data_IF_626697586695
#
_entry.id   IF_626697586695
#
_cell.length_a   1.000
_cell.length_b   1.000
_cell.length_c   1.000
_cell.angle_alpha   90.00
_cell.angle_beta   90.00
_cell.angle_gamma   90.00
#
_symmetry.space_group_name_H-M   'P 1'
#
loop_
_entity.id
_entity.type
_entity.pdbx_description
1 polymer ?
#
# COMPACT_ATOMS: atom_id res chain seq x y z
N UNK A 1 8.22 -17.17 -28.56
CA UNK A 1 8.75 -17.03 -27.35
C UNK A 1 8.30 -16.00 -26.25
N UNK A 2 7.20 -16.33 -25.65
CA UNK A 2 6.49 -15.69 -24.25
C UNK A 2 7.68 -15.52 -23.12
N UNK A 3 7.91 -14.28 -23.57
CA UNK A 3 8.67 -13.79 -22.37
C UNK A 3 7.19 -13.23 -20.99
N UNK A 4 7.69 -14.55 -20.47
CA UNK A 4 6.95 -14.42 -19.08
C UNK A 4 7.38 -13.01 -18.28
N UNK A 5 6.27 -12.20 -18.53
CA UNK A 5 6.42 -10.67 -17.36
C UNK A 5 5.97 -11.61 -16.34
N UNK A 6 7.36 -11.48 -15.62
CA UNK A 6 7.64 -11.59 -14.02
C UNK A 6 7.12 -10.98 -13.27
N UNK A 7 5.54 -10.68 -13.06
CA UNK A 7 4.87 -10.30 -11.61
C UNK A 7 5.34 -9.86 -10.61
N UNK A 8 6.38 -8.45 -10.82
CA UNK A 8 7.09 -7.92 -9.61
C UNK A 8 6.51 -7.50 -8.34
N UNK A 9 6.66 -7.41 -6.98
CA UNK A 9 6.14 -7.74 -6.26
C UNK A 9 5.52 -8.64 -5.49
N UNK A 10 5.98 -8.94 -3.83
CA UNK A 10 5.67 -8.99 -2.90
C UNK A 10 6.63 -10.70 -2.99
N UNK A 11 7.57 -10.84 -3.11
CA UNK A 11 8.92 -11.70 -3.40
C UNK A 11 9.45 -11.74 -1.97
N UNK A 12 9.74 -10.58 -0.91
CA UNK A 12 9.31 -10.45 0.05
C UNK A 12 9.29 -10.36 1.03
N UNK A 13 8.09 -9.12 0.73
CA UNK A 13 6.92 -8.74 1.93
C UNK A 13 5.54 -8.88 1.07
N UNK A 14 5.05 -8.15 1.85
CA UNK A 14 2.98 -7.62 1.46
C UNK A 14 3.53 -6.07 0.81
N UNK A 15 3.00 -6.19 -0.56
CA UNK A 15 2.83 -5.35 -1.40
C UNK A 15 1.08 -4.88 -1.96
N UNK A 16 1.17 -3.32 -1.83
CA UNK A 16 -0.52 -2.91 -1.97
C UNK A 16 -0.64 -3.55 -3.80
N UNK A 17 -1.49 -3.98 -3.50
CA UNK A 17 -2.52 -4.79 -5.17
C UNK A 17 -3.60 -4.17 -5.83
N UNK A 18 -4.43 -3.56 -4.61
CA UNK A 18 -5.82 -2.96 -4.70
C UNK A 18 -6.08 -1.56 -3.87
N UNK A 19 -6.94 -1.33 -4.02
CA UNK A 19 -7.13 -0.29 -3.59
C UNK A 19 -8.84 0.43 -3.81
N UNK A 20 -9.62 0.27 -2.64
CA UNK A 20 -10.73 0.57 -3.21
C UNK A 20 -11.12 1.65 -2.19
N UNK A 21 -11.70 3.16 -2.71
CA UNK A 21 -11.96 4.01 -1.84
C UNK A 21 -13.75 3.94 -2.03
N UNK A 22 -14.44 3.83 -0.92
CA UNK A 22 -15.55 4.18 -0.57
C UNK A 22 -16.08 4.93 0.22
N UNK A 23 -16.71 5.86 -0.39
CA UNK A 23 -17.63 7.10 0.88
C UNK A 23 -18.72 5.76 1.28
N UNK A 24 -19.26 5.16 0.68
CA UNK A 24 -20.61 4.00 1.44
C UNK A 24 -20.03 3.49 2.10
N UNK A 25 -18.97 2.68 1.67
CA UNK A 25 -18.68 1.03 2.06
C UNK A 25 -18.01 1.21 3.45
N UNK A 26 -19.33 0.17 4.17
CA UNK A 26 -18.96 -0.05 5.41
C UNK A 26 -17.98 -1.27 5.69
N UNK A 27 -16.90 -1.36 6.05
CA UNK A 27 -16.17 -2.78 6.67
C UNK A 27 -16.70 -3.24 7.04
N UNK A 28 -16.90 -4.65 7.17
CA UNK A 28 -17.56 -5.65 7.74
C UNK A 28 -16.57 -5.77 9.26
N UNK A 29 -17.34 -5.58 10.05
CA UNK A 29 -16.63 -5.99 11.71
C UNK A 29 -16.06 -6.55 11.65
N UNK A 30 -15.03 -6.73 12.49
CA UNK A 30 -13.78 -7.80 12.62
C UNK A 30 -15.05 -9.27 13.14
N UNK A 31 -15.19 -10.09 12.29
CA UNK A 31 -15.90 -11.33 12.51
C UNK A 31 -15.32 -12.80 13.44
N UNK A 32 -15.43 -13.63 14.00
CA UNK A 32 -14.84 -14.27 14.46
C UNK A 32 -14.07 -15.34 12.97
N UNK A 33 -15.25 -15.24 11.78
CA UNK A 33 -14.32 -16.19 10.48
C UNK A 33 -12.94 -15.39 10.14
N UNK A 34 -12.84 -14.27 10.65
CA UNK A 34 -11.83 -13.42 9.74
C UNK A 34 -10.71 -13.24 11.28
N UNK A 35 -10.97 -13.44 12.24
CA UNK A 35 -10.02 -13.78 13.11
C UNK A 35 -9.40 -15.15 13.29
N UNK A 36 -10.05 -15.70 12.83
CA UNK A 36 -10.33 -17.26 12.39
C UNK A 36 -8.82 -17.52 11.89
N UNK A 37 -9.00 -16.85 10.29
CA UNK A 37 -8.00 -16.88 9.22
C UNK A 37 -6.42 -16.10 9.54
N UNK A 38 -6.30 -15.18 10.23
CA UNK A 38 -5.52 -14.82 10.70
C UNK A 38 -4.72 -15.84 11.51
N UNK A 39 -5.60 -16.22 12.19
CA UNK A 39 -4.74 -17.83 13.53
C UNK A 39 -4.35 -18.80 12.94
N UNK A 40 -4.99 -18.76 11.60
CA UNK A 40 -4.95 -20.08 10.89
C UNK A 40 -3.64 -19.76 9.99
N UNK A 41 -3.60 -18.39 9.72
CA UNK A 41 -2.36 -18.55 8.59
C UNK A 41 -0.80 -18.26 9.53
N UNK A 42 -1.41 -18.13 10.58
CA UNK A 42 0.38 -17.79 11.65
C UNK A 42 0.23 -19.02 11.84
N UNK A 43 -0.46 -20.12 12.00
CA UNK A 43 -0.02 -21.39 12.80
C UNK A 43 -0.08 -22.70 11.36
N UNK A 44 -0.51 -21.76 9.99
CA UNK A 44 0.57 -23.03 9.31
C UNK A 44 0.81 -22.48 8.06
N UNK A 45 0.95 -21.03 7.70
CA UNK A 45 1.93 -20.61 6.94
C UNK A 45 2.96 -19.38 7.31
N UNK A 46 3.41 -18.83 8.15
CA UNK A 46 4.04 -17.23 8.73
C UNK A 46 3.77 -17.50 10.55
N UNK A 47 4.03 -17.95 11.11
CA UNK A 47 4.36 -18.09 12.45
C UNK A 47 4.67 -16.27 12.91
N UNK A 48 5.95 -16.39 12.09
CA UNK A 48 6.29 -14.70 12.28
C UNK A 48 5.52 -13.62 12.11
N UNK A 49 4.06 -13.70 11.89
CA UNK A 49 2.87 -12.69 11.10
C UNK A 49 2.37 -12.14 12.72
N UNK A 50 2.43 -10.73 12.17
CA UNK A 50 1.25 -10.21 13.45
C UNK A 50 0.81 -9.11 12.65
N UNK A 51 -0.73 -8.79 13.56
CA UNK A 51 -1.18 -7.54 12.53
C UNK A 51 -1.12 -6.53 13.30
N UNK A 52 0.05 -6.19 13.86
CA UNK A 52 0.79 -4.80 14.03
C UNK A 52 1.72 -4.80 13.09
N UNK A 53 2.05 -5.84 12.55
CA UNK A 53 3.31 -5.18 11.09
C UNK A 53 2.88 -4.87 9.90
N UNK A 54 1.34 -5.60 9.63
CA UNK A 54 0.35 -5.30 8.78
C UNK A 54 -0.16 -4.09 8.76
N UNK A 55 -0.59 -3.45 9.95
CA UNK A 55 -1.13 -2.19 10.35
C UNK A 55 -0.28 -1.20 9.82
N UNK A 56 1.36 -1.42 10.53
CA UNK A 56 2.13 -0.27 10.26
C UNK A 56 3.20 -0.30 8.92
N UNK A 57 2.65 -1.43 7.95
CA UNK A 57 2.77 -1.96 6.69
C UNK A 57 1.73 -0.75 6.02
N UNK A 58 0.52 -1.09 6.32
CA UNK A 58 -0.57 -0.60 5.79
C UNK A 58 -0.76 1.47 5.95
N UNK A 59 -0.04 1.71 7.00
CA UNK A 59 -0.14 3.16 7.48
C UNK A 59 1.05 3.73 6.09
N UNK A 60 2.39 3.37 6.08
CA UNK A 60 3.26 3.33 5.38
C UNK A 60 3.29 3.61 3.67
N UNK A 61 2.30 2.64 3.66
CA UNK A 61 1.57 2.40 1.93
C UNK A 61 0.74 3.95 1.80
N UNK A 62 -0.06 3.75 2.98
CA UNK A 62 -1.17 5.44 2.71
C UNK A 62 -0.18 6.65 2.39
N UNK A 63 1.09 6.69 3.50
CA UNK A 63 1.81 7.98 3.20
C UNK A 63 2.18 8.16 2.20
N UNK A 64 2.94 6.60 1.48
CA UNK A 64 3.54 7.17 0.17
C UNK A 64 2.66 6.86 -0.88
N UNK A 65 1.10 6.54 -0.75
CA UNK A 65 -0.08 6.57 -1.72
C UNK A 65 -0.13 8.13 -1.28
N UNK A 66 -0.55 8.84 -0.45
CA UNK A 66 -0.76 10.46 -0.36
C UNK A 66 0.57 11.17 -1.13
N UNK A 67 1.62 10.88 -0.61
CA UNK A 67 3.02 11.72 -1.38
C UNK A 67 2.87 11.10 -3.28
N UNK A 68 2.38 10.37 -3.55
CA UNK A 68 2.53 10.24 -4.99
C UNK A 68 1.11 11.08 -5.64
N UNK A 69 -0.14 11.10 -4.95
CA UNK A 69 -0.89 11.71 -5.36
C UNK A 69 -0.94 13.15 -5.01
N UNK A 70 0.06 13.89 -4.34
CA UNK A 70 0.61 15.11 -4.41
C UNK A 70 1.68 15.56 -5.45
N UNK A 71 2.40 14.68 -5.27
CA UNK A 71 3.19 15.25 -6.14
C UNK A 71 3.24 14.79 -7.52
N UNK A 72 2.05 13.85 -8.31
CA UNK A 72 1.74 13.83 -9.99
C UNK A 72 2.67 12.40 -10.07
N UNK A 73 3.68 12.02 -9.43
CA UNK A 73 4.49 11.06 -9.57
C UNK A 73 4.27 9.52 -8.58
N UNK A 74 4.40 8.22 -9.09
CA UNK A 74 4.12 6.87 -8.91
C UNK A 74 5.35 6.89 -7.73
N UNK A 75 6.54 6.88 -7.85
CA UNK A 75 7.66 6.73 -7.57
C UNK A 75 7.24 6.46 -6.05
N UNK A 76 7.32 7.30 -5.03
CA UNK A 76 6.73 7.00 -3.63
C UNK A 76 6.61 5.52 -3.42
N UNK A 77 5.34 5.20 -4.22
CA UNK A 77 4.88 4.32 -4.04
C UNK A 77 5.08 2.46 -4.69
N UNK A 78 5.90 2.88 -5.74
CA UNK A 78 6.63 2.15 -6.90
C UNK A 78 7.08 0.66 -5.67
N UNK A 79 7.79 1.03 -4.66
CA UNK A 79 8.74 -0.03 -3.72
C UNK A 79 7.25 -1.12 -3.14
N UNK A 80 6.25 0.14 -3.05
CA UNK A 80 5.15 -1.17 -1.60
C UNK A 80 3.70 -1.20 -2.74
N UNK A 81 4.21 -1.32 -3.91
CA UNK A 81 2.71 -1.88 -4.41
C UNK A 81 3.32 -2.23 -6.27
N UNK A 82 2.32 -3.51 -6.32
CA UNK A 82 2.62 -4.15 -7.74
C UNK A 82 2.58 -2.81 -9.02
N UNK A 83 3.60 -3.37 -9.91
CA UNK A 83 3.40 -3.00 -10.96
C UNK A 83 2.37 -2.48 -11.85
N UNK A 84 1.43 -3.34 -11.92
CA UNK A 84 -0.16 -3.35 -12.45
C UNK A 84 -1.03 -2.00 -11.69
N UNK A 85 -0.78 -2.13 -10.37
CA UNK A 85 -1.55 -1.25 -9.53
C UNK A 85 -0.95 0.28 -10.19
N UNK A 86 0.74 0.19 -10.10
CA UNK A 86 1.23 0.97 -10.25
C UNK A 86 1.14 1.99 -11.83
N UNK A 87 0.86 1.12 -12.73
CA UNK A 87 0.77 1.54 -13.90
C UNK A 87 -0.68 2.44 -13.85
N UNK A 88 -1.61 1.31 -13.63
CA UNK A 88 -3.15 1.28 -13.47
C UNK A 88 -3.46 3.36 -12.79
N UNK A 89 -2.61 3.28 -11.78
CA UNK A 89 -2.40 4.76 -10.85
C UNK A 89 -2.01 5.77 -11.87
N UNK A 90 -0.54 5.81 -12.74
CA UNK A 90 -0.56 6.53 -13.58
C UNK A 90 -1.09 6.86 -14.70
N UNK A 91 -2.13 6.14 -15.25
CA UNK A 91 -2.78 6.08 -15.80
C UNK A 91 -3.85 7.19 -16.01
N UNK A 92 -4.57 6.98 -14.47
CA UNK A 92 -5.86 7.63 -13.74
C UNK A 92 -5.40 8.94 -13.13
N UNK A 93 -3.83 8.77 -13.18
CA UNK A 93 -3.09 10.26 -13.19
C UNK A 93 -3.03 11.51 -14.08
N UNK A 94 -2.26 10.92 -15.34
CA UNK A 94 -2.62 11.28 -16.67
C UNK A 94 -4.07 11.68 -16.93
N UNK A 95 -4.87 11.18 -16.82
CA UNK A 95 -6.77 11.48 -17.58
C UNK A 95 -7.27 12.58 -16.24
N UNK A 96 -6.65 12.16 -15.11
CA UNK A 96 -7.36 13.68 -14.05
C UNK A 96 -6.22 14.58 -14.64
N UNK A 97 -4.89 15.00 -14.49
CA UNK A 97 -4.42 16.00 -15.25
C UNK A 97 -4.37 16.54 -16.50
N UNK A 98 -5.13 16.06 -17.57
CA UNK A 98 -5.46 16.13 -18.79
C UNK A 98 -6.72 16.93 -19.25
N UNK A 99 -7.69 16.30 -17.71
CA UNK A 99 -8.89 16.95 -17.69
C UNK A 99 -9.77 17.79 -16.50
N UNK A 100 -9.52 18.09 -15.69
CA UNK A 100 -10.40 18.96 -14.73
C UNK A 100 -8.96 19.51 -13.71
N UNK A 101 -7.90 18.55 -13.66
CA UNK A 101 -7.01 18.71 -12.51
C UNK A 101 -6.59 17.53 -11.87
N UNK A 102 -6.28 17.00 -10.53
CA UNK A 102 -5.77 16.22 -10.34
C UNK A 102 -5.88 16.43 -8.50
N UNK A 103 -6.93 15.79 -8.08
CA UNK A 103 -7.43 15.81 -6.69
C UNK A 103 -6.58 15.33 -5.58
N UNK A 104 -5.85 15.47 -4.48
CA UNK A 104 -5.08 14.97 -3.72
C UNK A 104 -5.36 15.29 -2.39
N UNK A 105 -5.03 14.50 -1.17
CA UNK A 105 -5.55 14.82 -0.02
C UNK A 105 -4.15 15.42 1.19
N UNK A 106 -4.44 16.80 1.34
CA UNK A 106 -3.60 17.91 2.28
C UNK A 106 -3.92 17.16 3.94
N UNK A 107 -2.87 17.69 4.61
CA UNK A 107 -2.96 17.76 6.05
C UNK A 107 -3.71 16.23 6.52
N UNK A 108 -3.37 15.25 6.03
CA UNK A 108 -3.67 13.66 6.30
C UNK A 108 -3.52 13.30 7.78
N UNK A 109 -4.34 12.34 8.45
CA UNK A 109 -3.92 11.81 9.10
C UNK A 109 -4.83 10.85 9.35
N UNK A 110 -3.75 9.74 9.63
CA UNK A 110 -4.47 8.31 10.01
C UNK A 110 -4.91 7.62 11.52
N UNK A 111 -6.34 7.66 11.21
CA UNK A 111 -6.53 7.40 12.17
C UNK A 111 -6.49 6.15 13.07
N UNK A 112 -6.89 4.84 12.45
CA UNK A 112 -6.51 3.51 12.48
C UNK A 112 -6.22 2.78 11.23
N UNK A 113 -5.10 1.72 11.26
CA UNK A 113 -5.25 0.89 10.04
C UNK A 113 -5.56 -0.65 10.56
N UNK A 114 -7.04 -1.06 9.86
CA UNK A 114 -7.33 -2.66 10.55
C UNK A 114 -6.99 -3.80 9.79
N UNK A 115 -6.59 -4.54 10.72
CA UNK A 115 -6.20 -5.30 9.85
C UNK A 115 -8.11 -6.61 9.58
N UNK A 116 -8.11 -6.88 8.52
CA UNK A 116 -9.47 -7.34 8.06
C UNK A 116 -9.85 -9.20 8.01
N UNK A 117 -8.76 -9.52 7.83
CA UNK A 117 -8.41 -11.42 7.26
C UNK A 117 -7.65 -11.06 6.43
N UNK A 118 -6.95 -12.45 6.09
CA UNK A 118 -6.53 -13.13 5.39
C UNK A 118 -6.87 -13.88 4.42
N UNK A 119 -6.73 -14.27 3.29
CA UNK A 119 -7.16 -14.95 2.32
C UNK A 119 -6.00 -15.53 1.55
N UNK A 120 -5.55 -17.15 1.26
CA UNK A 120 -4.75 -17.39 0.63
C UNK A 120 -5.29 -18.73 -0.41
N UNK A 121 -4.05 -18.59 -1.46
CA UNK A 121 -4.54 -19.40 -2.40
C UNK A 121 -3.20 -20.30 -2.64
N UNK A 122 -3.20 -20.78 -3.78
CA UNK A 122 -1.93 -22.13 -4.27
C UNK A 122 -0.46 -21.11 -4.03
N UNK A 123 -0.57 -20.01 -4.62
CA UNK A 123 0.84 -19.27 -5.00
C UNK A 123 1.00 -17.93 -4.08
N UNK A 124 -0.38 -17.31 -3.40
CA UNK A 124 -0.45 -16.23 -3.54
C UNK A 124 -1.32 -16.11 -2.19
N UNK A 125 -0.96 -14.96 -0.78
CA UNK A 125 -1.18 -14.92 0.16
C UNK A 125 -1.84 -13.24 -0.14
N UNK A 126 -3.13 -13.04 0.05
CA UNK A 126 -3.96 -11.56 0.57
C UNK A 126 -4.38 -11.30 1.79
N UNK A 127 -3.61 -10.16 2.06
CA UNK A 127 -4.38 -9.55 3.17
C UNK A 127 -4.79 -8.41 2.92
N UNK A 128 -6.14 -8.13 3.81
CA UNK A 128 -6.96 -7.17 3.49
C UNK A 128 -7.28 -5.83 4.63
N UNK A 129 -6.54 -4.75 4.24
CA UNK A 129 -6.46 -4.06 5.46
C UNK A 129 -7.73 -2.86 5.13
N UNK A 130 -8.22 -2.35 6.27
CA UNK A 130 -8.66 -1.32 6.43
C UNK A 130 -8.27 -0.09 6.43
N UNK A 131 -8.38 1.47 6.10
CA UNK A 131 -7.68 2.75 6.63
C UNK A 131 -8.66 3.83 6.72
N UNK A 132 -8.65 4.36 8.01
CA UNK A 132 -9.52 5.28 8.57
C UNK A 132 -8.32 6.13 8.45
N UNK A 133 -8.83 7.35 7.76
CA UNK A 133 -7.87 8.37 7.75
C UNK A 133 -9.11 10.08 7.71
N UNK A 134 -8.50 11.24 7.51
CA UNK A 134 -8.99 12.21 7.36
C UNK A 134 -8.19 12.94 6.72
N UNK A 135 -8.43 14.48 5.46
CA UNK A 135 -7.93 15.31 5.55
C UNK A 135 -8.67 16.36 4.80
N UNK A 136 -8.02 17.28 3.85
CA UNK A 136 -8.16 18.70 3.51
C UNK A 136 -8.45 18.10 1.97
N UNK A 137 -9.24 18.28 0.97
CA UNK A 137 -9.66 17.98 -0.48
C UNK A 137 -8.85 19.25 -1.13
N UNK A 138 -7.71 19.29 -2.18
CA UNK A 138 -6.86 20.08 -2.65
C UNK A 138 -6.99 19.83 -4.23
N UNK A 139 -6.91 20.45 -5.04
CA UNK A 139 -7.10 20.61 -6.75
C UNK A 139 -6.19 20.87 -7.27
N UNK A 140 -5.23 20.59 -8.35
CA UNK A 140 -4.06 20.98 -8.89
C UNK A 140 -4.25 20.93 -10.34
N UNK A 141 -4.68 22.22 -10.84
CA UNK A 141 -5.38 22.26 -12.03
C UNK A 141 -4.45 22.06 -13.20
N UNK A 142 -4.50 21.70 -14.54
CA UNK A 142 -3.71 20.93 -15.72
C UNK A 142 -2.46 22.97 -16.36
N UNK A 143 -2.81 23.69 -15.39
CA UNK A 143 -1.96 24.72 -15.56
C UNK A 143 -0.77 25.22 -14.02
N UNK A 144 -0.97 24.05 -13.01
CA UNK A 144 -0.37 23.75 -11.93
C UNK A 144 -1.01 24.93 -11.00
N UNK A 145 -2.07 25.07 -10.64
CA UNK A 145 -1.98 26.32 -10.04
C UNK A 145 -2.94 25.41 -8.82
N UNK A 146 -3.05 25.74 -7.66
CA UNK A 146 -3.38 24.74 -6.30
C UNK A 146 -4.99 25.57 -6.01
N UNK A 147 -5.77 24.63 -6.15
CA UNK A 147 -7.27 25.29 -5.51
C UNK A 147 -7.55 24.49 -4.55
N UNK A 148 -7.63 25.04 -3.27
CA UNK A 148 -8.13 24.61 -2.04
C UNK A 148 -9.41 24.83 -1.72
N UNK A 149 -9.78 23.32 -1.85
CA UNK A 149 -11.35 23.24 -1.54
C UNK A 149 -12.24 23.11 -0.08
N UNK A 150 -11.40 23.48 0.76
CA UNK A 150 -11.52 24.26 2.38
C UNK A 150 -13.25 23.08 2.42
N UNK A 151 -12.32 21.80 1.87
CA UNK A 151 -13.67 20.48 2.08
C UNK A 151 -12.04 19.05 2.96
N UNK A 152 -12.38 19.75 4.31
CA UNK A 152 -12.42 18.22 5.52
C UNK A 152 -13.24 17.05 5.25
N UNK A 153 -12.80 16.41 5.15
CA UNK A 153 -13.46 14.61 5.21
C UNK A 153 -12.78 13.83 6.15
N UNK A 154 -13.58 12.42 5.93
CA UNK A 154 -12.68 11.39 6.62
C UNK A 154 -13.14 10.32 5.35
N UNK A 155 -12.01 9.81 5.12
CA UNK A 155 -11.74 8.92 4.06
C UNK A 155 -11.82 7.25 4.98
N UNK A 156 -12.36 6.35 4.06
CA UNK A 156 -11.98 4.89 4.67
C UNK A 156 -11.31 4.01 3.17
N UNK A 157 -10.34 3.78 3.11
CA UNK A 157 -9.87 2.98 2.17
C UNK A 157 -9.39 1.26 2.16
N UNK A 158 -10.07 0.34 1.45
CA UNK A 158 -9.89 -0.67 1.39
C UNK A 158 -8.28 -1.09 0.84
N UNK A 159 -7.24 -1.67 1.35
CA UNK A 159 -5.99 -2.01 0.45
C UNK A 159 -6.30 -3.52 0.83
N UNK A 160 -6.13 -4.02 -0.81
CA UNK A 160 -5.38 -5.57 -0.93
C UNK A 160 -4.04 -5.39 -0.86
N UNK A 161 -3.22 -6.36 0.38
CA UNK A 161 -1.84 -6.37 -0.31
C UNK A 161 -1.92 -7.77 -0.48
N UNK A 162 -0.94 -8.20 -1.24
CA UNK A 162 -0.39 -9.30 -1.62
C UNK A 162 1.13 -9.77 -1.11
N UNK A 163 1.36 -10.81 -0.95
CA UNK A 163 2.67 -11.50 -1.06
C UNK A 163 2.50 -13.00 -1.43
N UNK A 164 3.71 -13.39 -2.30
CA UNK A 164 4.14 -14.71 -2.75
C UNK A 164 4.31 -15.81 -1.44
N UNK A 165 3.00 -17.02 -1.92
CA UNK A 165 3.17 -18.02 -0.81
C UNK A 165 4.49 -18.76 -0.28
N UNK A 166 4.86 -18.54 1.24
CA UNK A 166 5.90 -19.30 1.49
C UNK A 166 7.03 -17.73 1.96
N UNK A 167 6.50 -16.36 1.48
CA UNK A 167 7.48 -15.59 2.59
C UNK A 167 7.09 -15.93 3.76
N UNK A 168 7.77 -15.66 4.52
CA UNK A 168 7.57 -15.54 5.95
C UNK A 168 8.22 -14.02 7.02
N UNK A 169 7.26 -13.57 7.60
CA UNK A 169 7.39 -12.27 8.34
C UNK A 169 9.04 -12.27 9.28
N UNK A 170 9.59 -11.38 9.35
CA UNK A 170 10.61 -11.37 9.99
C UNK A 170 10.38 -10.52 11.32
N UNK A 171 10.28 -11.21 12.23
CA UNK A 171 10.16 -10.32 13.63
C UNK A 171 10.81 -8.77 13.83
N UNK A 172 12.06 -9.56 13.46
CA UNK A 172 13.21 -8.58 13.98
C UNK A 172 13.35 -7.29 12.76
N UNK A 173 12.46 -7.18 11.65
CA UNK A 173 12.26 -6.22 11.07
C UNK A 173 10.46 -5.75 10.81
N UNK A 174 9.71 -5.84 12.47
CA UNK A 174 8.85 -5.27 12.24
C UNK A 174 8.91 -3.60 12.13
N UNK A 175 9.70 -2.89 12.52
CA UNK A 175 9.99 -1.48 11.88
C UNK A 175 10.11 -1.64 10.66
N UNK A 176 10.02 -2.30 9.64
CA UNK A 176 10.74 -2.61 8.45
C UNK A 176 10.31 -1.52 6.84
N UNK A 177 9.56 -1.15 7.86
CA UNK A 177 8.99 -0.32 6.34
C UNK A 177 9.06 0.76 5.89
N UNK A 178 10.89 0.96 7.05
CA UNK A 178 11.85 2.20 6.02
C UNK A 178 12.73 1.19 5.58
N UNK A 179 12.70 0.18 5.42
CA UNK A 179 14.34 -0.94 5.47
C UNK A 179 14.02 -1.88 4.28
N UNK A 180 15.50 -1.74 3.43
CA UNK A 180 15.40 -2.71 2.43
C UNK A 180 14.79 -3.94 3.01
N UNK A 181 14.03 -4.67 1.80
CA UNK A 181 13.90 -5.99 2.44
C UNK A 181 14.61 -6.72 2.46
N UNK A 182 15.40 -7.11 1.59
CA UNK A 182 16.86 -7.88 1.11
C UNK A 182 17.89 -7.96 2.16
N UNK A 183 18.58 -6.79 2.82
CA UNK A 183 19.38 -6.72 3.70
C UNK A 183 19.32 -6.00 4.96
N UNK A 184 17.78 -5.32 4.81
CA UNK A 184 17.69 -4.36 6.42
C UNK A 184 18.20 -3.06 6.43
N UNK A 185 18.90 -2.86 5.85
CA UNK A 185 19.45 -1.55 5.63
C UNK A 185 18.32 -0.86 5.55
N UNK A 186 18.81 0.99 6.49
CA UNK A 186 17.63 1.77 6.72
C UNK A 186 17.17 2.15 5.08
N UNK A 187 16.28 2.73 4.46
CA UNK A 187 15.91 3.32 3.12
C UNK A 187 16.27 4.70 3.54
N UNK A 188 17.04 5.16 2.58
CA UNK A 188 17.36 6.84 2.53
C UNK A 188 17.01 7.18 1.32
N UNK A 189 16.37 6.62 0.38
CA UNK A 189 16.28 7.11 -0.85
C UNK A 189 14.30 6.54 -1.13
N UNK A 190 13.38 7.29 -0.70
CA UNK A 190 12.04 6.60 -1.35
C UNK A 190 11.57 6.24 -2.87
N UNK A 191 12.11 7.41 -3.47
CA UNK A 191 11.96 7.34 -4.85
C UNK A 191 12.85 6.66 -5.84
N UNK A 192 13.96 5.63 -5.03
CA UNK A 192 15.34 4.31 -6.00
C UNK A 192 14.31 3.22 -5.56
N UNK A 193 14.16 2.52 -6.97
CA UNK A 193 13.87 1.45 -6.68
C UNK A 193 14.75 0.13 -6.42
N UNK A 194 16.41 0.64 -6.10
CA UNK A 194 17.25 0.23 -5.78
C UNK A 194 17.41 0.27 -4.52
N UNK A 195 18.15 -0.63 -4.04
CA UNK A 195 18.72 -0.25 -2.50
C UNK A 195 20.03 0.39 -2.70
N UNK A 196 20.50 1.27 -1.67
CA UNK A 196 21.69 2.11 -2.23
C UNK A 196 23.16 1.15 -0.73
N UNK A 197 22.50 0.65 -0.77
CA UNK A 197 23.14 -0.55 0.31
C UNK A 197 23.97 -2.20 -0.37
N UNK A 198 22.99 -2.71 -0.51
CA UNK A 198 22.90 -4.09 -1.62
C UNK A 198 22.80 -3.95 -2.85
N UNK A 199 22.46 -3.25 -3.46
CA UNK A 199 21.83 -2.66 -5.04
C UNK A 199 20.55 -3.78 -5.16
N UNK A 200 20.13 -4.48 -4.68
CA UNK A 200 19.01 -5.44 -4.48
C UNK A 200 17.61 -3.84 -5.29
N UNK A 201 16.94 -4.80 -6.14
CA UNK A 201 15.85 -3.93 -6.77
C UNK A 201 14.97 -4.42 -5.40
N UNK A 202 13.87 -3.26 -4.74
CA UNK A 202 13.31 -3.75 -4.08
C UNK A 202 11.32 -2.93 -4.41
N UNK A 203 11.19 -4.17 -4.96
CA UNK A 203 9.51 -4.22 -4.74
C UNK A 203 9.39 -5.36 -4.23
#
# INVERSE_FOLDING_TARGET
DACGAVLRGGEHDWVLAEITQASEWRPPQASPERLASIERFRAERDPGFTTQHAEDRGSVIFWRKAMADRTGSIDPLRKMATDELCDRLVNEMAEADASNGREFWHDCSVGSVDCLGIVSDKDTDYLLLTIHSSGNLHLVLSNGELVDRDQWSRLRMLFVLKRNSGVTSRVERTISSAHCPSCGAPETDITSHTCSFCNEVVN
#
